data_IF_750274035442
#
_entry.id   IF_750274035442
#
_cell.length_a   1.000
_cell.length_b   1.000
_cell.length_c   1.000
_cell.angle_alpha   90.00
_cell.angle_beta   90.00
_cell.angle_gamma   90.00
#
_symmetry.space_group_name_H-M   'P 1'
#
loop_
_entity.id
_entity.type
_entity.pdbx_description
1 polymer ?
#
# COMPACT_ATOMS: atom_id res chain seq x y z
N UNK A 1 14.19 -3.52 -7.82
CA UNK A 1 13.63 -2.25 -7.71
C UNK A 1 13.25 -2.70 -6.12
N UNK A 2 13.04 -1.59 -5.45
CA UNK A 2 12.24 -1.46 -4.03
C UNK A 2 10.96 -0.93 -4.21
N UNK A 3 9.58 -1.56 -3.51
CA UNK A 3 8.39 -0.68 -4.31
C UNK A 3 7.72 -0.31 -2.51
N UNK A 4 6.97 0.98 -2.98
CA UNK A 4 5.93 1.03 -1.76
C UNK A 4 4.93 1.17 -1.89
N UNK A 5 3.47 0.41 -1.81
CA UNK A 5 2.17 -0.12 -2.13
C UNK A 5 1.25 0.37 -1.39
N UNK A 6 -0.01 0.71 -1.80
CA UNK A 6 -0.81 1.16 -1.11
C UNK A 6 -2.02 0.13 -1.71
N UNK A 7 -2.82 -0.56 -0.99
CA UNK A 7 -4.10 -1.19 -1.04
C UNK A 7 -5.39 -0.87 -0.38
N UNK A 8 -6.40 -0.77 -0.91
CA UNK A 8 -7.46 -0.36 -0.32
C UNK A 8 -8.19 -1.58 -0.05
N UNK A 9 -9.33 -2.24 1.00
CA UNK A 9 -10.06 -2.61 1.21
C UNK A 9 -11.37 -2.65 0.61
N UNK A 10 -11.32 -3.52 -0.16
CA UNK A 10 -12.73 -3.11 -0.56
C UNK A 10 -13.91 -3.77 0.34
N UNK A 11 -13.77 -4.60 1.42
CA UNK A 11 -14.79 -4.50 2.60
C UNK A 11 -15.31 -3.23 3.58
N UNK A 12 -14.40 -2.65 3.76
CA UNK A 12 -14.25 -1.14 4.52
C UNK A 12 -13.46 0.10 4.17
N UNK A 13 -12.79 -0.18 2.47
CA UNK A 13 -12.24 0.81 2.21
C UNK A 13 -11.29 1.58 3.05
N UNK A 14 -10.30 0.96 4.16
CA UNK A 14 -9.28 1.33 4.62
C UNK A 14 -7.91 1.03 3.97
N UNK A 15 -7.20 1.52 3.95
CA UNK A 15 -5.29 1.39 3.49
C UNK A 15 -4.89 0.60 4.08
N UNK A 16 -4.15 0.37 3.11
CA UNK A 16 -3.08 -0.51 4.24
C UNK A 16 -1.44 0.12 3.14
N UNK A 17 -0.59 0.14 3.68
CA UNK A 17 0.57 0.57 3.01
C UNK A 17 1.99 -0.27 3.48
N UNK A 18 2.37 -0.69 2.76
CA UNK A 18 3.47 -1.76 2.67
C UNK A 18 4.95 -1.34 1.84
N UNK A 19 5.80 -2.00 1.88
CA UNK A 19 7.26 -1.96 1.20
C UNK A 19 7.44 -3.45 0.96
N UNK A 20 8.09 -3.66 -0.34
CA UNK A 20 8.56 -5.07 -0.94
C UNK A 20 9.45 -4.92 -1.85
N UNK A 21 10.95 -5.58 -1.96
CA UNK A 21 10.92 -5.71 -3.22
C UNK A 21 10.77 -7.09 -4.21
N UNK A 22 9.20 -7.58 -3.90
CA UNK A 22 8.57 -8.42 -4.89
C UNK A 22 7.33 -7.99 -4.91
N UNK A 23 6.99 -6.89 -6.08
CA UNK A 23 5.33 -6.58 -5.62
C UNK A 23 4.30 -7.46 -6.08
N UNK A 24 4.68 -8.30 -6.86
CA UNK A 24 3.61 -9.22 -7.77
C UNK A 24 3.22 -10.28 -6.63
N UNK A 25 4.15 -10.93 -5.91
CA UNK A 25 4.55 -11.96 -4.70
C UNK A 25 3.89 -11.47 -3.44
N UNK A 26 4.31 -10.19 -3.23
CA UNK A 26 3.40 -9.56 -2.18
C UNK A 26 2.08 -9.67 -2.18
N UNK A 27 1.57 -8.74 -3.32
CA UNK A 27 0.21 -8.59 -3.46
C UNK A 27 -0.70 -10.10 -3.48
N UNK A 28 0.05 -11.25 -3.68
CA UNK A 28 -0.98 -12.19 -3.91
C UNK A 28 -0.82 -12.43 -2.57
N UNK A 29 0.29 -12.57 -1.77
CA UNK A 29 -0.04 -12.79 -0.13
C UNK A 29 -1.09 -12.32 0.37
N UNK A 30 -1.46 -10.79 0.24
CA UNK A 30 -2.09 -10.42 0.49
C UNK A 30 -3.79 -10.50 -0.12
N UNK A 31 -3.70 -11.10 -1.54
CA UNK A 31 -4.62 -11.31 -1.97
C UNK A 31 -5.10 -12.94 -1.58
N UNK A 32 -4.30 -13.91 -1.01
CA UNK A 32 -4.06 -14.97 -0.49
C UNK A 32 -4.52 -15.59 0.96
N UNK A 33 -4.51 -14.29 1.77
CA UNK A 33 -4.71 -14.44 3.06
C UNK A 33 -3.36 -14.24 3.87
N UNK A 34 -2.57 -14.50 3.29
CA UNK A 34 -1.09 -14.90 3.92
C UNK A 34 -0.54 -13.95 5.04
N UNK A 35 -0.96 -12.83 4.73
CA UNK A 35 -0.77 -11.59 5.69
C UNK A 35 -1.56 -10.72 6.70
N UNK A 36 -1.41 -11.41 8.36
CA UNK A 36 -2.08 -10.77 9.12
C UNK A 36 -2.83 -9.89 8.81
N UNK A 37 -2.02 -9.00 8.67
CA UNK A 37 -2.39 -7.56 8.72
C UNK A 37 -3.78 -7.12 8.23
N UNK A 38 -4.31 -8.00 6.55
CA UNK A 38 -5.12 -7.33 5.95
C UNK A 38 -5.89 -8.66 5.60
N UNK A 39 -5.57 -10.08 6.46
CA UNK A 39 -6.16 -10.95 6.31
C UNK A 39 -8.11 -10.53 6.44
N UNK A 40 -8.30 -9.99 7.78
CA UNK A 40 -9.36 -9.59 8.09
C UNK A 40 -10.16 -9.14 7.17
N UNK A 41 -9.89 -8.21 6.84
CA UNK A 41 -10.93 -7.39 5.53
C UNK A 41 -10.46 -7.37 4.10
N UNK A 42 -10.08 -8.96 3.83
CA UNK A 42 -9.52 -9.28 2.39
C UNK A 42 -11.46 -8.96 1.84
N UNK A 43 -11.59 -8.80 0.16
CA UNK A 43 -10.56 -8.50 -0.23
C UNK A 43 -9.51 -7.28 -0.73
N UNK A 44 -8.40 -7.18 -1.00
CA UNK A 44 -7.96 -5.97 -1.15
C UNK A 44 -7.69 -5.16 -2.41
N UNK A 45 -7.38 -4.48 -2.86
CA UNK A 45 -7.35 -4.19 -4.14
C UNK A 45 -6.15 -2.97 -3.92
N UNK A 46 -4.77 -3.15 -5.18
CA UNK A 46 -3.93 -2.50 -5.18
C UNK A 46 -4.24 -1.01 -6.31
N UNK A 47 -3.75 0.30 -5.30
CA UNK A 47 -4.75 1.22 -5.91
C UNK A 47 -3.18 1.99 -6.11
N UNK A 48 -1.97 1.70 -5.94
CA UNK A 48 -0.93 2.55 -6.32
C UNK A 48 0.83 2.02 -5.56
N UNK A 49 1.49 2.04 -6.61
CA UNK A 49 2.45 1.87 -6.17
C UNK A 49 3.63 2.73 -6.99
N UNK A 50 5.00 3.15 -5.76
CA UNK A 50 6.48 3.87 -6.53
C UNK A 50 7.19 2.66 -6.81
N UNK A 51 8.69 2.82 -7.16
CA UNK A 51 9.86 1.98 -7.72
C UNK A 51 10.81 2.93 -7.19
N UNK A 52 11.57 2.06 -6.09
CA UNK A 52 12.65 2.73 -6.20
C UNK A 52 13.76 2.19 -6.68
N UNK A 53 15.07 2.73 -6.84
CA UNK A 53 16.35 1.77 -7.57
C UNK A 53 16.60 1.74 -5.58
N UNK A 54 16.99 2.49 -4.89
CA UNK A 54 17.07 2.27 -3.68
C UNK A 54 16.73 1.89 -2.29
N UNK A 55 16.83 0.74 -1.50
CA UNK A 55 16.11 0.62 -0.47
C UNK A 55 15.72 1.02 0.55
N UNK A 56 16.57 2.23 0.85
CA UNK A 56 16.36 3.25 1.87
C UNK A 56 15.56 4.26 1.38
N UNK A 57 15.35 4.61 0.37
CA UNK A 57 14.23 5.64 -0.17
C UNK A 57 12.90 4.83 -0.48
N UNK A 58 13.03 4.09 -1.05
CA UNK A 58 11.79 2.83 -0.46
C UNK A 58 11.14 3.24 0.95
N UNK A 59 11.72 2.91 1.74
CA UNK A 59 11.72 3.23 3.40
C UNK A 59 11.39 4.22 3.90
N UNK A 60 12.19 5.08 3.39
CA UNK A 60 11.83 6.40 3.76
C UNK A 60 10.57 7.16 3.69
N UNK A 61 10.08 6.64 2.20
CA UNK A 61 8.84 6.93 1.65
C UNK A 61 7.51 5.74 2.14
N UNK A 62 7.85 4.82 2.58
CA UNK A 62 6.86 4.01 3.42
C UNK A 62 6.42 4.87 4.66
N UNK A 63 7.64 5.12 5.57
CA UNK A 63 7.15 5.55 6.84
C UNK A 63 7.06 6.95 6.69
N UNK A 64 6.90 7.97 5.51
CA UNK A 64 6.32 8.98 5.06
C UNK A 64 4.71 8.78 5.09
N UNK A 65 4.76 7.80 4.04
CA UNK A 65 3.07 7.75 3.53
C UNK A 65 2.43 7.43 4.84
N UNK A 66 2.73 6.79 5.91
CA UNK A 66 1.82 6.03 6.84
C UNK A 66 1.99 7.17 8.53
N UNK A 67 2.91 8.45 8.14
CA UNK A 67 2.73 9.24 8.68
C UNK A 67 1.00 10.50 8.49
N UNK A 68 0.75 11.35 9.82
CA UNK A 68 0.12 12.17 9.20
C UNK A 68 -0.02 12.60 8.10
N UNK A 69 0.93 13.58 7.86
CA UNK A 69 1.59 14.36 6.99
C UNK A 69 1.14 13.46 5.61
N UNK A 70 1.86 12.25 5.67
CA UNK A 70 1.72 11.72 4.60
C UNK A 70 0.04 10.40 3.77
N UNK A 71 -0.52 10.21 4.93
CA UNK A 71 -1.89 10.01 4.51
C UNK A 71 -2.57 10.96 4.01
N UNK A 72 -2.43 11.86 4.23
CA UNK A 72 -3.06 13.35 3.75
C UNK A 72 -2.87 13.39 2.38
N UNK A 73 -1.38 13.52 2.06
CA UNK A 73 -0.94 13.18 0.64
C UNK A 73 -1.69 12.36 -0.16
N UNK A 74 -1.72 10.80 0.39
CA UNK A 74 -2.19 9.63 -0.38
C UNK A 74 -3.34 10.30 -0.82
N UNK A 75 -4.23 10.62 0.32
CA UNK A 75 -5.89 11.47 -0.39
C UNK A 75 -5.95 12.29 -1.44
N UNK A 76 -4.98 13.24 -1.59
CA UNK A 76 -5.14 14.20 -2.54
C UNK A 76 -4.29 13.50 -3.69
N UNK A 77 -3.27 12.93 -3.85
CA UNK A 77 -2.68 11.98 -4.46
C UNK A 77 -3.71 10.92 -5.63
N UNK A 78 -4.55 10.36 -4.83
CA UNK A 78 -4.98 9.19 -5.07
C UNK A 78 -6.54 9.53 -5.44
N UNK A 79 -7.58 10.88 -4.79
CA UNK A 79 -8.38 11.36 -5.01
C UNK A 79 -9.69 10.89 -6.01
N UNK A 80 -9.35 10.38 -6.72
CA UNK A 80 -10.08 10.01 -8.26
C UNK A 80 -9.95 8.48 -8.17
N UNK A 81 -8.82 7.66 -7.74
CA UNK A 81 -8.62 6.38 -7.52
C UNK A 81 -9.27 5.40 -6.68
N UNK A 82 -9.73 6.47 -5.34
CA UNK A 82 -10.29 5.77 -3.84
C UNK A 82 -11.81 5.83 -3.89
N UNK A 83 -12.26 4.54 -3.56
CA UNK A 83 -13.72 5.09 -3.59
C UNK A 83 -14.02 5.13 -1.89
N UNK A 84 -13.48 6.52 -1.38
CA UNK A 84 -14.00 6.98 -0.08
C UNK A 84 -15.19 8.07 -0.02
#
# INVERSE_FOLDING_TARGET
MFYVYILQSQQNKSLYIGYTSDLKQRTQEHTNGKSLATKPFRPYKLVFYEAFLNKQDAKCREEYLKSGWGFRTVKKMLKKSLSL
#
